data_IF_551652632982
#
_entry.id   IF_551652632982
#
_cell.length_a   1.000
_cell.length_b   1.000
_cell.length_c   1.000
_cell.angle_alpha   90.00
_cell.angle_beta   90.00
_cell.angle_gamma   90.00
#
_symmetry.space_group_name_H-M   'P 1'
#
loop_
_entity.id
_entity.type
_entity.pdbx_description
1 polymer ?
#
# COMPACT_ATOMS: atom_id res chain seq x y z
N UNK A 1 3.66 -5.34 -11.12
CA UNK A 1 3.70 -4.40 -10.00
C UNK A 1 4.78 -3.69 -9.32
N UNK A 2 4.18 -2.45 -9.45
CA UNK A 2 5.58 -1.35 -9.25
C UNK A 2 5.73 -1.43 -7.74
N UNK A 3 6.72 -0.68 -6.97
CA UNK A 3 6.70 -0.79 -5.41
C UNK A 3 6.38 0.49 -5.19
N UNK A 4 5.44 0.67 -4.11
CA UNK A 4 4.87 1.63 -3.43
C UNK A 4 5.71 2.41 -2.74
N UNK A 5 5.63 1.43 -1.53
CA UNK A 5 6.22 1.63 -0.47
C UNK A 5 6.88 0.89 0.22
N UNK A 6 8.37 0.75 0.68
CA UNK A 6 9.79 -0.14 1.45
C UNK A 6 9.42 0.57 2.52
N UNK A 7 9.26 -0.08 3.10
CA UNK A 7 8.82 0.10 4.55
C UNK A 7 9.80 -1.03 6.08
N UNK A 8 10.37 -0.64 6.82
CA UNK A 8 10.29 -1.57 8.19
C UNK A 8 8.85 -1.53 9.15
N UNK A 9 8.55 -2.52 9.07
CA UNK A 9 7.27 -3.08 9.50
C UNK A 9 6.05 -2.65 8.87
N UNK A 10 4.94 -2.43 9.48
CA UNK A 10 3.90 -1.65 8.71
C UNK A 10 3.04 -0.58 9.06
N UNK A 11 3.74 0.40 8.72
CA UNK A 11 3.08 1.55 8.51
C UNK A 11 1.98 1.94 7.95
N UNK A 12 1.80 1.42 6.65
CA UNK A 12 1.07 1.57 5.61
C UNK A 12 0.60 0.34 5.56
N UNK A 13 -1.04 0.24 5.33
CA UNK A 13 -1.71 -1.08 5.10
C UNK A 13 -2.16 -0.86 3.79
N UNK A 14 -1.76 -2.30 3.00
CA UNK A 14 -2.61 -2.46 1.57
C UNK A 14 -3.76 -2.32 2.03
N UNK A 15 -4.39 -1.31 1.18
CA UNK A 15 -6.03 -1.07 0.33
C UNK A 15 -6.08 -1.96 -0.45
N UNK A 16 -7.43 -1.30 -1.55
CA UNK A 16 -7.47 -1.97 -2.77
C UNK A 16 -6.56 -1.40 -3.83
N UNK A 17 -6.31 -2.68 -4.13
CA UNK A 17 -5.44 -3.26 -5.82
C UNK A 17 -4.02 -3.25 -5.24
N UNK A 18 -3.70 -3.10 -4.02
CA UNK A 18 -2.05 -3.27 -3.52
C UNK A 18 -1.85 -4.53 -2.74
N UNK A 19 -1.10 -4.93 -2.55
CA UNK A 19 -0.29 -6.20 -2.45
C UNK A 19 1.11 -5.90 -1.59
N UNK A 20 0.85 -6.88 -0.71
CA UNK A 20 2.05 -6.30 0.88
C UNK A 20 2.80 -7.65 0.19
N UNK A 21 4.27 -7.43 0.32
CA UNK A 21 5.34 -8.73 0.03
C UNK A 21 5.88 -8.78 1.65
N UNK A 22 6.72 -9.74 1.90
CA UNK A 22 6.96 -10.75 3.04
C UNK A 22 7.78 -9.50 4.19
N UNK A 23 8.29 -8.71 3.38
CA UNK A 23 9.18 -7.96 3.66
C UNK A 23 8.24 -6.32 4.40
N UNK A 24 7.07 -6.26 4.22
CA UNK A 24 6.35 -5.38 4.37
C UNK A 24 6.22 -4.41 3.03
N UNK A 25 6.59 -4.62 2.30
CA UNK A 25 6.73 -3.77 0.98
C UNK A 25 5.39 -3.69 0.32
N UNK A 26 4.91 -2.39 -0.02
CA UNK A 26 3.35 -2.74 -0.68
C UNK A 26 3.97 -2.23 -2.47
N UNK A 27 3.01 -2.75 -2.86
CA UNK A 27 2.75 -2.89 -4.19
C UNK A 27 2.05 -2.79 -5.39
N UNK A 28 1.72 -2.10 -6.09
CA UNK A 28 0.58 -1.96 -7.14
C UNK A 28 0.22 -3.34 -8.01
N UNK A 29 -1.14 -4.19 -7.69
CA UNK A 29 -1.89 -5.42 -8.54
C UNK A 29 -2.38 -4.77 -9.69
N UNK A 30 -2.10 -3.33 -9.93
CA UNK A 30 -3.21 -2.75 -11.13
C UNK A 30 -2.43 -1.60 -11.76
N UNK A 31 -2.22 -1.00 -12.77
CA UNK A 31 -1.90 0.28 -13.19
C UNK A 31 -3.31 1.23 -12.81
N UNK A 32 -2.74 2.34 -12.12
CA UNK A 32 -3.84 3.35 -11.69
C UNK A 32 -2.92 4.47 -10.93
N UNK A 33 -3.46 5.54 -10.28
CA UNK A 33 -3.03 6.60 -9.04
C UNK A 33 -2.93 5.67 -8.07
N UNK A 34 -1.58 6.53 -7.29
CA UNK A 34 -1.74 6.01 -5.68
C UNK A 34 -2.59 7.03 -4.97
N UNK A 35 -3.32 6.63 -3.83
CA UNK A 35 -3.95 7.26 -3.52
C UNK A 35 -4.00 6.52 -2.00
N UNK A 36 -3.62 7.57 -0.51
CA UNK A 36 -3.27 7.71 0.90
C UNK A 36 -5.05 7.44 1.17
N UNK A 37 -5.33 6.89 2.48
CA UNK A 37 -6.43 6.76 2.85
C UNK A 37 -6.34 6.82 4.58
N UNK A 38 -6.74 6.91 5.23
CA UNK A 38 -6.29 7.57 6.97
C UNK A 38 -7.83 6.95 7.45
N UNK A 39 -7.73 5.69 8.22
CA UNK A 39 -9.09 5.83 8.94
C UNK A 39 -8.53 5.27 10.46
N UNK A 40 -9.13 5.55 11.54
CA UNK A 40 -9.05 5.23 13.06
C UNK A 40 -7.39 4.99 13.42
N UNK A 41 -6.46 6.21 12.91
CA UNK A 41 -4.79 5.72 13.17
C UNK A 41 -4.44 4.82 12.52
N UNK A 42 -4.68 4.61 11.07
CA UNK A 42 -4.13 3.39 10.21
C UNK A 42 -4.07 4.11 8.82
N UNK A 43 -3.10 4.06 7.82
CA UNK A 43 -2.65 4.55 6.69
C UNK A 43 -2.62 3.54 5.90
N UNK A 44 -3.80 3.36 4.72
CA UNK A 44 -4.26 2.65 3.94
C UNK A 44 -3.57 3.28 2.38
N UNK A 45 -2.98 2.65 2.10
CA UNK A 45 -2.22 3.34 0.47
C UNK A 45 -3.24 2.02 -0.82
N UNK A 46 -4.12 2.78 -1.71
CA UNK A 46 -4.55 2.59 -2.67
C UNK A 46 -4.25 2.49 -3.55
N UNK A 47 -4.61 1.41 -5.19
CA UNK A 47 -4.42 1.77 -6.54
C UNK A 47 -5.93 2.30 -7.11
N UNK A 48 -6.14 3.50 -8.05
CA UNK A 48 -7.14 3.41 -8.31
C UNK A 48 -6.90 3.93 -10.06
#
# INVERSE_FOLDING_TARGET
GNIIVRQRGTKFYPGENVGIGKDHTLFSLVEGKVLFKKSRNRQFVCVN
#
